data_IF_436026598380
#
_entry.id   IF_436026598380
#
_cell.length_a   1.000
_cell.length_b   1.000
_cell.length_c   1.000
_cell.angle_alpha   90.00
_cell.angle_beta   90.00
_cell.angle_gamma   90.00
#
_symmetry.space_group_name_H-M   'P 1'
#
loop_
_entity.id
_entity.type
_entity.pdbx_description
1 polymer ?
#
# COMPACT_ATOMS: atom_id res chain seq x y z
N UNK A 1 -19.91 -12.93 -4.44
CA UNK A 1 -21.15 -14.03 -4.01
C UNK A 1 -20.38 -15.53 -5.37
N UNK A 2 -19.49 -16.02 -4.54
CA UNK A 2 -19.45 -17.26 -5.22
C UNK A 2 -18.97 -18.52 -3.88
N UNK A 3 -19.88 -19.43 -4.33
CA UNK A 3 -20.55 -20.29 -3.38
C UNK A 3 -19.63 -21.27 -2.80
N UNK A 4 -19.06 -21.19 -0.90
CA UNK A 4 -18.82 -22.70 -0.54
C UNK A 4 -19.67 -23.82 -0.80
N UNK A 5 -19.34 -24.58 -1.23
CA UNK A 5 -19.90 -25.78 -0.84
C UNK A 5 -19.05 -26.71 -2.58
N UNK A 6 -18.30 -27.94 -1.67
CA UNK A 6 -18.22 -29.12 -2.11
C UNK A 6 -16.52 -28.86 -2.13
N UNK A 7 -16.29 -29.90 -1.09
CA UNK A 7 -15.25 -30.76 -0.67
C UNK A 7 -15.52 -31.66 0.04
N UNK A 8 -16.30 -32.44 -0.25
CA UNK A 8 -16.38 -33.32 1.01
C UNK A 8 -15.54 -34.64 0.54
N UNK A 9 -14.38 -35.07 1.32
CA UNK A 9 -13.87 -35.89 1.64
C UNK A 9 -14.22 -37.47 1.17
N UNK A 10 -13.89 -38.19 -0.33
CA UNK A 10 -13.93 -39.65 -0.67
C UNK A 10 -12.43 -40.48 0.46
N UNK A 11 -13.09 -40.57 1.65
CA UNK A 11 -12.40 -41.78 2.46
C UNK A 11 -13.02 -43.02 1.57
N UNK A 12 -11.78 -43.42 0.29
CA UNK A 12 -11.66 -45.04 0.01
C UNK A 12 -10.89 -45.79 1.29
N UNK A 13 -12.01 -46.31 2.34
CA UNK A 13 -11.46 -47.47 2.76
C UNK A 13 -11.03 -48.49 2.06
N UNK A 14 -9.85 -49.00 2.05
CA UNK A 14 -9.24 -50.33 0.85
C UNK A 14 -9.54 -50.92 2.24
N UNK A 15 -10.24 -51.79 2.20
CA UNK A 15 -9.92 -53.60 3.13
C UNK A 15 -8.91 -54.63 2.48
N UNK A 16 -8.38 -54.90 3.55
CA UNK A 16 -7.46 -55.41 3.75
C UNK A 16 -8.02 -56.71 3.37
N UNK A 17 -7.34 -57.70 2.60
CA UNK A 17 -7.74 -59.15 2.21
C UNK A 17 -7.15 -59.72 3.67
N UNK A 18 -8.25 -60.67 3.98
CA UNK A 18 -8.01 -61.40 4.56
C UNK A 18 -6.87 -63.07 4.71
N UNK A 19 -5.83 -63.06 5.58
CA UNK A 19 -4.90 -63.94 5.14
C UNK A 19 -5.55 -65.25 5.86
N UNK A 20 -5.60 -66.48 5.12
CA UNK A 20 -6.13 -67.24 5.65
C UNK A 20 -4.80 -68.03 6.27
N UNK A 21 -5.21 -68.79 7.67
CA UNK A 21 -3.89 -69.17 7.96
C UNK A 21 -4.27 -70.60 7.44
N UNK A 22 -3.09 -71.24 6.96
CA UNK A 22 -2.98 -73.07 6.62
C UNK A 22 -1.81 -72.96 8.22
N UNK A 23 -2.37 -73.67 8.75
CA UNK A 23 -1.50 -74.41 9.71
C UNK A 23 -0.86 -75.89 9.67
N UNK A 24 0.50 -75.98 8.65
CA UNK A 24 1.38 -76.97 8.57
C UNK A 24 2.68 -76.85 9.34
N UNK A 25 2.56 -77.28 10.16
CA UNK A 25 4.05 -77.88 10.96
C UNK A 25 4.62 -79.41 10.82
N UNK A 26 5.96 -79.79 10.97
CA UNK A 26 7.14 -78.97 11.04
C UNK A 26 8.04 -80.00 10.43
N UNK A 27 8.93 -78.96 9.51
CA UNK A 27 10.46 -80.04 9.41
C UNK A 27 12.08 -78.94 9.62
N UNK A 28 11.94 -79.04 11.48
CA UNK A 28 13.44 -78.15 11.32
C UNK A 28 14.61 -79.09 11.09
N UNK A 29 15.59 -78.20 10.16
CA UNK A 29 16.95 -78.64 10.24
C UNK A 29 17.42 -77.67 8.80
N UNK A 30 16.55 -76.63 8.58
CA UNK A 30 17.67 -75.95 7.62
C UNK A 30 16.81 -74.28 6.83
N UNK A 31 16.50 -74.04 8.14
CA UNK A 31 15.58 -72.91 8.31
C UNK A 31 16.71 -71.27 8.85
N UNK A 32 17.66 -71.79 9.97
CA UNK A 32 18.24 -70.40 10.54
C UNK A 32 19.40 -69.70 10.23
N UNK A 33 19.51 -70.52 8.87
CA UNK A 33 20.86 -70.01 8.34
C UNK A 33 19.56 -68.50 7.21
N UNK A 34 18.90 -69.42 6.11
CA UNK A 34 17.67 -68.20 5.37
C UNK A 34 17.28 -67.28 6.37
N UNK A 35 16.72 -67.61 7.55
CA UNK A 35 16.37 -66.10 8.76
C UNK A 35 17.12 -65.35 9.22
N UNK A 36 18.33 -65.61 9.05
CA UNK A 36 19.35 -64.37 9.78
C UNK A 36 19.80 -64.06 8.44
N UNK A 37 19.22 -64.22 7.10
CA UNK A 37 20.21 -63.57 5.92
C UNK A 37 18.99 -62.53 5.19
N UNK A 38 17.59 -63.02 5.69
CA UNK A 38 16.55 -62.25 5.83
C UNK A 38 16.16 -61.20 6.49
N UNK A 39 16.28 -61.17 7.83
CA UNK A 39 16.89 -60.67 9.26
C UNK A 39 17.61 -59.52 8.63
N UNK A 40 19.07 -59.62 8.17
CA UNK A 40 20.48 -59.12 7.71
C UNK A 40 19.67 -57.85 7.07
N UNK A 41 18.62 -58.46 5.55
CA UNK A 41 18.98 -57.97 4.11
C UNK A 41 17.15 -57.25 4.51
N UNK A 42 16.53 -57.29 5.98
CA UNK A 42 15.64 -56.51 6.61
C UNK A 42 15.83 -55.23 7.35
N UNK A 43 16.89 -55.42 7.96
CA UNK A 43 17.80 -54.36 8.47
C UNK A 43 18.32 -53.16 7.95
N UNK A 44 19.32 -53.83 6.68
CA UNK A 44 19.99 -53.46 5.86
C UNK A 44 18.58 -51.98 4.78
N UNK A 45 17.81 -52.82 4.60
CA UNK A 45 16.42 -52.32 4.07
C UNK A 45 15.92 -51.08 4.80
N UNK A 46 15.94 -50.86 6.44
CA UNK A 46 15.29 -50.17 7.03
C UNK A 46 16.17 -49.29 7.49
N UNK A 47 17.38 -49.33 7.51
CA UNK A 47 18.45 -48.74 7.93
C UNK A 47 18.56 -47.17 6.26
N UNK A 48 18.35 -48.26 5.36
CA UNK A 48 18.35 -47.24 3.92
C UNK A 48 17.08 -46.07 3.74
N UNK A 49 15.67 -46.93 4.33
CA UNK A 49 14.36 -46.41 4.53
C UNK A 49 14.48 -45.08 5.79
N UNK A 50 14.92 -45.05 6.66
CA UNK A 50 15.60 -44.35 7.39
C UNK A 50 16.15 -43.25 7.12
N UNK A 51 17.67 -43.61 6.19
CA UNK A 51 18.47 -42.54 5.74
C UNK A 51 17.72 -42.05 4.62
N UNK A 52 16.47 -42.23 3.77
CA UNK A 52 15.70 -41.69 2.87
C UNK A 52 14.63 -40.59 3.70
N UNK A 53 14.29 -41.48 4.96
CA UNK A 53 13.27 -40.47 5.21
C UNK A 53 13.99 -39.23 6.38
N UNK A 54 14.91 -39.73 6.53
CA UNK A 54 15.81 -38.12 7.22
C UNK A 54 16.34 -37.02 6.54
N UNK A 55 16.77 -37.89 4.94
CA UNK A 55 17.14 -36.65 3.71
C UNK A 55 15.93 -36.39 2.98
N UNK A 56 14.43 -36.73 3.26
CA UNK A 56 13.82 -35.83 3.01
C UNK A 56 12.97 -35.34 3.81
N UNK A 57 12.69 -35.26 5.13
CA UNK A 57 12.15 -34.49 6.54
C UNK A 57 12.99 -33.30 6.14
N UNK A 58 14.62 -33.58 6.12
CA UNK A 58 15.57 -32.23 6.01
C UNK A 58 14.99 -31.48 4.38
N UNK A 59 14.58 -31.77 3.82
CA UNK A 59 14.50 -30.87 2.66
C UNK A 59 13.20 -30.76 2.90
N UNK A 60 12.33 -31.24 3.40
CA UNK A 60 10.63 -30.72 3.54
C UNK A 60 10.91 -29.45 4.19
N UNK A 61 12.02 -29.38 5.56
CA UNK A 61 12.11 -28.51 6.52
C UNK A 61 12.51 -26.92 5.31
N UNK A 62 13.39 -27.32 5.21
CA UNK A 62 14.46 -26.63 4.00
C UNK A 62 12.88 -25.61 3.18
N UNK A 63 12.17 -26.50 2.76
CA UNK A 63 11.67 -25.93 1.53
C UNK A 63 10.41 -24.90 2.35
N UNK A 64 9.78 -25.65 3.42
CA UNK A 64 9.10 -24.50 4.37
C UNK A 64 9.52 -23.71 4.91
N UNK A 65 10.92 -23.86 4.98
CA UNK A 65 11.73 -22.20 5.47
C UNK A 65 11.41 -20.91 4.11
N UNK A 66 12.25 -22.06 3.36
CA UNK A 66 11.78 -21.19 1.77
C UNK A 66 10.85 -20.67 1.69
N UNK A 67 9.56 -21.45 1.41
CA UNK A 67 8.44 -21.01 1.67
C UNK A 67 7.64 -19.78 2.71
N UNK A 68 8.16 -20.10 4.16
CA UNK A 68 7.57 -18.99 5.07
C UNK A 68 8.32 -17.61 4.63
N UNK A 69 9.56 -17.64 3.87
CA UNK A 69 10.71 -16.71 4.21
C UNK A 69 9.68 -15.81 2.67
N UNK A 70 9.16 -16.52 1.73
CA UNK A 70 8.87 -16.22 0.49
C UNK A 70 7.15 -15.21 0.76
N UNK A 71 6.80 -16.12 1.32
CA UNK A 71 5.61 -15.82 1.85
C UNK A 71 5.66 -14.62 2.60
N UNK A 72 6.74 -14.10 3.65
CA UNK A 72 6.40 -12.94 4.33
C UNK A 72 7.04 -11.73 3.73
N UNK A 73 8.53 -12.24 2.70
CA UNK A 73 8.72 -11.02 0.85
C UNK A 73 7.79 -10.83 0.10
N UNK A 74 6.50 -11.98 0.19
CA UNK A 74 5.48 -11.36 -0.65
C UNK A 74 4.09 -10.03 0.22
N UNK A 75 4.02 -10.48 1.21
CA UNK A 75 2.98 -9.66 2.11
C UNK A 75 3.53 -8.29 2.20
N UNK A 76 4.96 -8.04 2.23
CA UNK A 76 6.06 -6.65 2.47
C UNK A 76 5.66 -5.94 1.19
N UNK A 77 5.73 -6.48 0.20
CA UNK A 77 5.96 -6.73 -1.28
C UNK A 77 4.70 -6.03 -1.52
N UNK A 78 3.53 -6.43 -1.38
CA UNK A 78 1.98 -6.50 -1.71
C UNK A 78 1.22 -5.20 -0.74
N UNK A 79 2.64 -4.81 0.40
CA UNK A 79 1.66 -3.21 1.61
C UNK A 79 2.55 -2.42 0.14
N UNK A 80 3.82 -2.39 0.88
CA UNK A 80 5.06 -1.72 -0.26
C UNK A 80 3.87 -1.39 -1.57
N UNK A 81 3.82 -2.37 -2.39
CA UNK A 81 3.39 -2.13 -3.95
C UNK A 81 1.40 -0.63 -3.72
N UNK A 82 0.72 -1.24 -2.66
CA UNK A 82 -0.28 -0.44 -2.42
C UNK A 82 -0.16 0.80 -1.54
N UNK A 83 0.71 1.06 -0.81
CA UNK A 83 1.11 2.65 -0.55
C UNK A 83 1.75 3.24 -1.72
N UNK A 84 2.90 2.50 -2.38
CA UNK A 84 3.74 3.34 -3.99
C UNK A 84 2.34 3.49 -5.03
N UNK A 85 1.52 2.46 -5.11
CA UNK A 85 -0.21 3.21 -6.14
C UNK A 85 -0.76 4.08 -4.99
N UNK A 86 -1.01 4.49 -4.03
CA UNK A 86 -1.92 5.74 -3.09
C UNK A 86 -0.99 6.74 -3.54
N UNK A 87 0.29 6.90 -3.80
CA UNK A 87 1.34 7.79 -3.48
C UNK A 87 1.25 8.42 -4.55
N UNK A 88 1.57 7.37 -6.18
CA UNK A 88 1.47 7.78 -7.50
C UNK A 88 0.17 8.37 -8.01
N UNK A 89 -1.11 7.74 -7.38
CA UNK A 89 -2.22 8.32 -7.64
C UNK A 89 -2.51 10.10 -6.68
N UNK A 90 -1.76 9.79 -5.41
CA UNK A 90 -1.76 11.35 -5.28
C UNK A 90 -0.88 12.38 -5.97
N UNK A 91 0.37 12.55 -6.49
CA UNK A 91 1.28 12.71 -7.07
C UNK A 91 0.29 13.09 -8.64
N UNK A 92 -0.09 12.06 -9.09
CA UNK A 92 -0.57 12.80 -10.57
C UNK A 92 -2.28 13.53 -10.18
N UNK A 93 -2.37 13.69 -9.23
CA UNK A 93 -3.66 14.28 -8.94
C UNK A 93 -2.89 16.02 -8.65
N UNK A 94 -1.96 15.95 -7.65
CA UNK A 94 -1.13 17.40 -7.23
C UNK A 94 -0.81 17.90 -8.76
N UNK A 95 0.06 16.89 -9.38
CA UNK A 95 0.37 17.20 -10.86
C UNK A 95 -0.34 17.85 -11.72
N UNK A 96 -1.31 17.34 -11.75
CA UNK A 96 -2.70 17.46 -12.66
C UNK A 96 -3.10 19.18 -12.68
N UNK A 97 -3.56 19.40 -11.10
CA UNK A 97 -3.67 20.23 -10.04
C UNK A 97 -2.83 21.38 -10.41
N UNK A 98 -1.74 21.32 -9.97
CA UNK A 98 -0.35 22.29 -10.45
C UNK A 98 -0.61 22.90 -11.97
N UNK A 99 -0.63 22.06 -12.83
CA UNK A 99 -1.23 23.10 -14.42
C UNK A 99 -2.51 23.47 -14.05
N UNK A 100 -3.43 23.44 -13.54
CA UNK A 100 -4.65 24.28 -13.42
C UNK A 100 -4.46 25.26 -12.45
N UNK A 101 -3.81 25.31 -11.66
CA UNK A 101 -4.13 26.81 -11.02
C UNK A 101 -3.99 28.48 -11.26
N UNK A 102 -2.42 28.31 -12.82
CA UNK A 102 -2.97 29.70 -13.11
C UNK A 102 -4.12 29.94 -13.74
N UNK A 103 -5.30 29.15 -14.05
CA UNK A 103 -6.42 29.63 -14.23
C UNK A 103 -7.14 30.26 -13.24
N UNK A 104 -7.05 29.62 -12.15
CA UNK A 104 -7.49 29.71 -10.77
C UNK A 104 -6.90 30.85 -10.32
N UNK A 105 -5.39 31.37 -10.44
CA UNK A 105 -4.50 32.35 -10.13
C UNK A 105 -5.77 33.63 -11.13
N UNK A 106 -5.72 33.50 -12.11
CA UNK A 106 -6.67 34.76 -13.12
C UNK A 106 -8.26 34.79 -12.84
N UNK A 107 -8.48 33.97 -12.60
CA UNK A 107 -9.71 34.35 -11.53
C UNK A 107 -9.85 35.11 -10.41
N UNK A 108 -9.17 34.77 -9.54
CA UNK A 108 -8.95 35.40 -7.79
C UNK A 108 -8.32 37.07 -8.29
N UNK A 109 -7.80 37.01 -9.47
CA UNK A 109 -7.22 38.38 -10.02
C UNK A 109 -8.29 39.33 -10.75
N UNK A 110 -9.49 38.56 -11.56
CA UNK A 110 -10.06 39.42 -11.95
C UNK A 110 -10.95 39.43 -10.85
N UNK A 111 -11.25 38.94 -10.13
CA UNK A 111 -12.27 38.93 -9.07
C UNK A 111 -11.86 40.16 -8.29
N UNK A 112 -10.60 39.75 -7.37
CA UNK A 112 -9.48 41.31 -6.74
C UNK A 112 -9.84 42.71 -7.28
N UNK A 113 -9.79 42.82 -8.49
CA UNK A 113 -10.08 43.70 -9.37
C UNK A 113 -11.56 44.57 -9.68
N UNK A 114 -12.31 43.61 -9.01
CA UNK A 114 -13.71 44.37 -9.29
C UNK A 114 -14.20 45.40 -8.32
N UNK A 115 -14.57 46.72 -8.60
CA UNK A 115 -15.22 47.27 -7.70
C UNK A 115 -16.48 47.13 -7.27
N UNK A 116 -16.55 47.54 -6.26
CA UNK A 116 -17.89 47.35 -5.47
C UNK A 116 -19.07 47.15 -6.38
N UNK A 117 -19.58 48.33 -7.45
CA UNK A 117 -20.39 47.98 -8.59
C UNK A 117 -19.90 46.99 -9.53
N UNK A 118 -18.91 46.48 -9.95
CA UNK A 118 -18.92 45.60 -11.22
C UNK A 118 -18.96 44.76 -10.06
N UNK A 119 -18.89 44.07 -8.99
CA UNK A 119 -18.86 42.95 -8.40
C UNK A 119 -20.40 42.72 -7.89
N UNK A 120 -21.38 43.87 -8.43
CA UNK A 120 -22.84 43.83 -8.12
C UNK A 120 -23.62 43.23 -9.84
N UNK A 121 -22.76 43.97 -10.55
CA UNK A 121 -23.40 44.02 -11.97
C UNK A 121 -23.48 41.86 -12.48
N UNK A 122 -24.03 42.03 -13.76
CA UNK A 122 -24.56 40.05 -13.92
C UNK A 122 -22.80 39.85 -14.25
N UNK A 123 -21.64 40.59 -15.00
CA UNK A 123 -20.66 39.96 -15.54
C UNK A 123 -19.71 39.30 -13.80
N UNK A 124 -19.78 40.73 -13.06
CA UNK A 124 -19.39 40.62 -11.34
C UNK A 124 -19.69 39.06 -11.05
N UNK A 125 -20.76 39.06 -10.94
CA UNK A 125 -21.54 38.09 -9.85
C UNK A 125 -21.37 36.70 -10.78
N UNK A 126 -21.19 36.55 -11.95
CA UNK A 126 -20.69 35.41 -13.15
C UNK A 126 -19.27 35.07 -12.87
N UNK A 127 -18.03 36.22 -13.03
CA UNK A 127 -17.03 35.61 -12.50
C UNK A 127 -16.61 35.42 -10.92
N UNK A 128 -17.19 35.83 -9.64
CA UNK A 128 -17.36 35.37 -8.12
C UNK A 128 -17.98 33.42 -8.49
N UNK A 129 -18.86 33.68 -9.59
CA UNK A 129 -19.57 32.31 -9.23
C UNK A 129 -18.50 30.98 -10.15
N UNK A 130 -17.79 31.25 -10.96
CA UNK A 130 -16.99 30.65 -11.71
C UNK A 130 -15.74 30.17 -10.78
N UNK A 131 -15.35 30.95 -9.82
CA UNK A 131 -14.20 31.17 -8.81
C UNK A 131 -14.77 30.38 -7.58
N UNK A 132 -16.14 30.17 -7.22
CA UNK A 132 -16.23 29.48 -6.01
C UNK A 132 -16.56 28.44 -6.54
N UNK A 133 -16.82 28.20 -8.04
CA UNK A 133 -17.06 26.70 -8.23
C UNK A 133 -15.80 25.80 -8.85
N UNK A 134 -14.35 26.60 -9.28
CA UNK A 134 -13.27 26.10 -8.79
C UNK A 134 -12.97 25.74 -7.79
N UNK A 135 -13.41 26.93 -6.96
CA UNK A 135 -12.46 26.56 -5.74
C UNK A 135 -13.20 24.83 -4.71
N UNK A 136 -14.69 25.08 -4.92
CA UNK A 136 -15.37 23.48 -4.74
C UNK A 136 -14.63 22.58 -5.66
N UNK A 137 -14.81 22.85 -6.46
CA UNK A 137 -14.10 21.38 -7.32
C UNK A 137 -13.14 21.07 -6.69
N UNK A 138 -11.58 22.19 -6.55
CA UNK A 138 -10.58 21.87 -5.61
C UNK A 138 -10.62 20.96 -4.27
N UNK A 139 -11.66 21.55 -3.73
CA UNK A 139 -11.88 20.66 -2.28
C UNK A 139 -12.97 19.43 -2.61
N UNK A 140 -13.32 19.09 -3.52
CA UNK A 140 -13.82 17.81 -3.96
C UNK A 140 -12.36 16.75 -4.26
N UNK A 141 -11.79 17.47 -5.14
CA UNK A 141 -10.55 16.96 -5.28
C UNK A 141 -9.62 16.66 -3.70
N UNK A 142 -10.12 16.80 -2.46
CA UNK A 142 -8.86 16.80 -1.40
C UNK A 142 -8.43 18.29 -1.63
N UNK A 143 -7.95 18.81 -2.28
CA UNK A 143 -7.03 20.15 -2.66
C UNK A 143 -7.45 21.50 -1.64
N UNK A 144 -6.80 22.05 -0.51
CA UNK A 144 -7.01 22.51 0.51
C UNK A 144 -5.87 23.93 0.28
N UNK A 145 -6.46 25.23 0.70
CA UNK A 145 -5.32 26.30 0.77
C UNK A 145 -5.03 26.30 1.42
N UNK A 146 -3.62 26.64 1.30
CA UNK A 146 -2.97 26.72 2.56
C UNK A 146 -2.90 27.81 3.13
N UNK A 147 -3.21 27.89 4.98
CA UNK A 147 -3.49 29.04 5.66
C UNK A 147 -2.80 30.16 6.22
N UNK A 148 -2.76 31.28 5.51
CA UNK A 148 -1.72 32.29 5.72
C UNK A 148 -1.76 33.88 6.42
N UNK A 149 -1.96 32.39 7.70
CA UNK A 149 -2.02 33.42 9.16
C UNK A 149 -0.32 33.85 9.63
N UNK A 150 0.04 33.19 9.74
CA UNK A 150 1.27 33.06 10.32
C UNK A 150 2.91 32.31 8.76
N UNK A 151 3.75 32.57 8.74
CA UNK A 151 4.69 32.31 8.14
C UNK A 151 5.45 31.17 8.83
N UNK A 152 4.86 30.11 7.82
CA UNK A 152 5.95 28.64 7.73
C UNK A 152 6.69 28.53 6.56
N UNK A 153 8.29 27.80 6.78
CA UNK A 153 8.94 27.66 5.42
C UNK A 153 8.60 26.51 5.13
N UNK A 154 7.62 25.61 5.56
CA UNK A 154 7.25 24.41 5.17
C UNK A 154 6.15 24.76 4.05
N UNK A 155 5.30 26.01 4.32
CA UNK A 155 3.99 26.12 3.30
C UNK A 155 4.31 27.50 2.64
N UNK A 156 5.20 28.10 2.97
CA UNK A 156 5.59 29.13 2.25
C UNK A 156 6.50 29.89 2.46
N UNK A 157 6.48 30.36 1.02
CA UNK A 157 7.99 31.21 0.21
C UNK A 157 7.67 32.54 0.11
N UNK A 158 8.57 33.17 1.27
CA UNK A 158 8.67 34.81 1.55
C UNK A 158 9.48 35.16 0.45
N UNK A 159 8.79 35.84 -0.42
CA UNK A 159 9.12 36.79 -1.78
C UNK A 159 9.55 38.17 -1.90
N UNK A 160 8.93 38.94 -0.75
CA UNK A 160 8.97 40.41 -0.21
C UNK A 160 9.54 40.23 1.65
N UNK A 161 9.83 41.35 1.90
CA UNK A 161 9.78 41.72 3.20
C UNK A 161 9.44 43.18 3.14
N UNK A 162 8.86 43.16 4.60
CA UNK A 162 8.37 45.13 4.60
C UNK A 162 8.85 45.28 6.45
N UNK A 163 9.42 45.77 6.47
CA UNK A 163 9.95 46.72 7.90
C UNK A 163 8.36 47.40 8.68
N UNK A 164 7.34 46.44 9.33
CA UNK A 164 6.49 47.23 9.83
C UNK A 164 6.43 46.81 11.36
N UNK A 165 6.68 47.97 12.09
CA UNK A 165 6.57 47.61 13.92
C UNK A 165 5.57 47.62 14.48
N UNK A 166 4.58 47.95 13.69
CA UNK A 166 3.43 47.55 13.86
C UNK A 166 2.73 46.28 13.74
N UNK A 167 3.44 45.34 13.40
CA UNK A 167 3.32 44.04 12.95
C UNK A 167 4.32 42.99 14.04
N UNK A 168 3.63 41.68 14.29
CA UNK A 168 4.44 41.06 14.69
C UNK A 168 5.69 40.16 13.70
N UNK A 169 6.70 39.95 14.11
CA UNK A 169 7.73 39.56 13.21
C UNK A 169 7.00 37.99 12.74
N UNK A 170 7.18 37.97 11.77
CA UNK A 170 6.98 36.75 10.88
C UNK A 170 5.57 36.84 10.46
N UNK A 171 4.47 38.03 10.56
CA UNK A 171 3.48 37.98 10.30
C UNK A 171 3.34 38.28 8.27
N UNK A 172 2.80 37.60 8.17
CA UNK A 172 2.17 37.83 6.35
C UNK A 172 0.94 38.71 6.65
N UNK A 173 1.55 39.59 5.68
CA UNK A 173 0.91 40.86 5.25
C UNK A 173 0.20 41.45 4.12
N UNK A 174 0.62 40.43 3.01
CA UNK A 174 0.16 39.95 1.74
C UNK A 174 0.11 38.68 1.21
N UNK A 175 -0.65 37.86 0.67
CA UNK A 175 -0.36 36.78 -0.37
C UNK A 175 -0.60 36.96 -1.92
N UNK A 176 0.71 37.37 -2.35
CA UNK A 176 0.69 37.21 -3.76
C UNK A 176 0.24 35.90 -4.26
N UNK A 177 0.42 34.88 -4.28
CA UNK A 177 0.13 33.81 -4.92
C UNK A 177 -0.38 32.74 -3.54
N UNK A 178 -1.74 32.05 -3.95
CA UNK A 178 -2.12 30.98 -3.25
C UNK A 178 -1.50 29.77 -2.84
N UNK A 179 -0.89 29.30 -1.69
CA UNK A 179 -0.54 27.68 -1.67
C UNK A 179 -1.96 26.99 -1.55
N UNK A 180 -1.83 25.77 -2.57
CA UNK A 180 -2.10 24.61 -2.28
C UNK A 180 -1.38 23.44 -1.86
N UNK A 181 -2.45 22.36 -1.27
CA UNK A 181 -1.88 21.25 -0.45
C UNK A 181 -2.63 20.51 -0.36
N UNK A 182 -2.81 18.87 -0.55
CA UNK A 182 -3.56 17.64 -0.84
C UNK A 182 -2.82 16.54 0.17
N UNK A 183 -3.60 16.49 1.51
CA UNK A 183 -3.45 16.11 2.61
C UNK A 183 -2.17 16.65 2.77
N UNK A 184 -0.81 15.98 3.45
CA UNK A 184 0.59 16.24 3.91
C UNK A 184 0.99 16.55 2.31
N UNK A 185 0.65 16.42 0.90
CA UNK A 185 1.35 17.07 0.04
C UNK A 185 1.36 18.25 -0.77
N UNK A 186 2.00 19.00 -0.65
CA UNK A 186 2.11 20.11 -0.91
C UNK A 186 2.22 20.47 -2.42
N UNK A 187 1.25 21.04 -3.09
CA UNK A 187 0.83 20.98 -4.92
C UNK A 187 1.78 22.31 -5.22
N UNK A 188 1.75 23.43 -4.15
CA UNK A 188 2.19 24.57 -4.57
C UNK A 188 2.37 25.70 -3.18
N UNK A 189 3.30 25.98 -2.90
CA UNK A 189 3.73 27.09 -2.34
C UNK A 189 3.16 28.44 -2.37
N UNK A 190 2.53 28.92 -1.35
CA UNK A 190 1.68 30.39 -1.41
C UNK A 190 2.94 31.33 -1.17
N UNK A 191 2.84 32.41 -2.40
CA UNK A 191 4.15 33.44 -2.16
C UNK A 191 3.30 34.35 -1.39
N UNK A 192 4.30 35.00 0.06
CA UNK A 192 3.47 36.41 0.66
C UNK A 192 4.71 36.65 0.64
N UNK A 193 4.49 37.71 1.35
CA UNK A 193 5.10 39.45 1.81
C UNK A 193 4.92 39.09 3.56
N UNK A 194 6.09 38.96 4.05
CA UNK A 194 6.72 38.76 5.53
C UNK A 194 6.63 40.01 6.13
N UNK A 195 6.48 40.51 7.39
CA UNK A 195 6.86 41.08 7.98
C UNK A 195 7.72 40.89 9.24
N UNK A 196 8.91 42.26 8.90
CA UNK A 196 10.36 41.65 10.01
C UNK A 196 10.46 42.30 11.30
#
# INVERSE_FOLDING_TARGET
MIDEKDVEATASEQEAPAVETENEAPEADGKKGSDKKRLKKAEADLAEAQKKLEATEAALAEEKDKYLRMLAEYDNFRRRTAKEKETIYGDATADTVKGLLPVVDTLERAAAGLTPEDAESPLGKGILMILKSATDALAKLGVEEVPADTFNPDYHNAVMHVEDESLPEGSIVAVFQKGYRKGDHIIRYAMVQVAN
#
